data_IF_208543375286
#
_entry.id   IF_208543375286
#
_cell.length_a   1.000
_cell.length_b   1.000
_cell.length_c   1.000
_cell.angle_alpha   90.00
_cell.angle_beta   90.00
_cell.angle_gamma   90.00
#
_symmetry.space_group_name_H-M   'P 1'
#
loop_
_entity.id
_entity.type
_entity.pdbx_description
1 polymer ?
#
# COMPACT_ATOMS: atom_id res chain seq x y z
N UNK A 1 6.15 9.96 20.75
CA UNK A 1 5.30 10.12 21.80
C UNK A 1 3.76 9.04 21.23
N UNK A 2 4.04 8.08 22.29
CA UNK A 2 2.93 6.78 21.68
C UNK A 2 1.36 7.64 22.02
N UNK A 3 0.06 6.82 21.08
CA UNK A 3 -1.26 7.21 21.66
C UNK A 3 -1.40 5.93 21.73
N UNK A 4 -2.15 5.81 22.68
CA UNK A 4 -3.25 4.31 23.27
C UNK A 4 -4.11 4.50 22.17
N UNK A 5 -4.44 3.39 21.53
CA UNK A 5 -5.72 2.92 20.83
C UNK A 5 -6.40 1.78 21.47
N UNK A 6 -7.28 1.76 21.73
CA UNK A 6 -8.24 0.30 22.43
C UNK A 6 -9.37 0.01 21.55
N UNK A 7 -9.86 -1.12 21.11
CA UNK A 7 -10.52 -1.67 20.26
C UNK A 7 -10.81 -3.24 20.88
N UNK A 8 -12.50 -3.72 20.52
CA UNK A 8 -12.59 -5.14 20.77
C UNK A 8 -12.03 -6.28 19.38
N UNK A 9 -11.49 -6.97 20.04
CA UNK A 9 -11.30 -8.34 18.66
C UNK A 9 -12.07 -9.64 19.16
N UNK A 10 -12.17 -10.57 18.03
CA UNK A 10 -12.77 -11.82 18.25
C UNK A 10 -11.89 -12.46 18.67
N UNK A 11 -12.33 -13.64 19.26
CA UNK A 11 -11.23 -14.45 20.03
C UNK A 11 -10.41 -15.36 18.89
N UNK A 12 -11.01 -15.41 17.91
CA UNK A 12 -10.14 -15.76 16.50
C UNK A 12 -8.97 -15.35 16.52
N UNK A 13 -9.11 -14.24 16.67
CA UNK A 13 -7.89 -12.74 16.01
C UNK A 13 -6.86 -13.07 16.95
N UNK A 14 -7.53 -12.61 18.31
CA UNK A 14 -6.49 -12.77 19.61
C UNK A 14 -5.90 -13.86 19.60
N UNK A 15 -6.02 -15.02 19.75
CA UNK A 15 -5.68 -16.66 19.50
C UNK A 15 -4.70 -16.42 18.50
N UNK A 16 -4.69 -15.60 17.00
CA UNK A 16 -3.49 -15.80 16.59
C UNK A 16 -2.56 -14.63 16.66
N UNK A 17 -2.93 -13.57 17.43
CA UNK A 17 -1.65 -12.56 17.72
C UNK A 17 -0.74 -13.43 18.99
N UNK A 18 -1.68 -13.91 19.76
CA UNK A 18 -1.09 -14.95 20.61
C UNK A 18 0.20 -15.55 20.51
N UNK A 19 -0.05 -16.77 19.26
CA UNK A 19 0.78 -17.84 18.87
C UNK A 19 1.74 -17.18 18.43
N UNK A 20 1.50 -16.15 17.44
CA UNK A 20 2.62 -15.31 16.68
C UNK A 20 3.74 -14.81 18.06
N UNK A 21 3.10 -14.54 18.71
CA UNK A 21 4.21 -13.40 19.94
C UNK A 21 4.59 -14.62 20.45
N UNK A 22 4.35 -15.70 20.66
CA UNK A 22 5.09 -16.98 21.29
C UNK A 22 5.92 -17.62 19.98
N UNK A 23 5.61 -17.64 18.75
CA UNK A 23 6.48 -17.71 17.52
C UNK A 23 7.75 -17.08 17.94
N UNK A 24 7.62 -15.79 17.32
CA UNK A 24 8.15 -14.57 17.66
C UNK A 24 9.27 -14.17 18.73
N UNK A 25 8.72 -14.77 20.29
CA UNK A 25 9.25 -14.30 21.16
C UNK A 25 9.03 -13.09 21.34
N UNK A 26 8.05 -12.33 20.91
CA UNK A 26 7.44 -11.06 21.18
C UNK A 26 6.55 -10.73 22.45
N UNK A 27 6.54 -9.93 22.83
CA UNK A 27 4.69 -9.15 23.19
C UNK A 27 3.86 -9.09 22.52
N UNK A 28 2.56 -9.71 22.84
CA UNK A 28 0.98 -9.20 22.27
C UNK A 28 1.17 -7.87 21.33
N UNK A 29 1.78 -6.67 22.16
CA UNK A 29 1.10 -5.32 21.84
C UNK A 29 2.45 -5.12 20.75
N UNK A 30 3.70 -5.54 20.70
CA UNK A 30 4.70 -5.88 19.65
C UNK A 30 4.19 -6.01 18.44
N UNK A 31 3.80 -7.34 18.57
CA UNK A 31 3.32 -8.12 17.16
C UNK A 31 1.65 -6.99 16.71
N UNK A 32 0.62 -6.90 17.76
CA UNK A 32 -0.33 -5.34 17.31
C UNK A 32 0.17 -4.24 16.11
N UNK A 33 0.95 -4.01 17.45
CA UNK A 33 1.80 -2.70 16.61
C UNK A 33 2.53 -2.56 15.05
N UNK A 34 3.03 -4.40 15.14
CA UNK A 34 4.00 -4.28 13.52
C UNK A 34 2.93 -4.21 12.62
N UNK A 35 1.81 -5.20 12.61
CA UNK A 35 0.44 -5.52 12.21
C UNK A 35 -0.64 -4.44 11.53
N UNK A 36 -0.78 -3.24 12.83
CA UNK A 36 -1.31 -1.79 12.30
C UNK A 36 -0.20 -1.59 11.80
N UNK A 37 0.68 -1.34 11.94
CA UNK A 37 1.78 -0.30 11.11
C UNK A 37 1.91 -1.11 9.50
N UNK A 38 2.31 -2.11 9.36
CA UNK A 38 1.90 -3.04 7.89
C UNK A 38 1.14 -2.78 6.87
N UNK A 39 -0.59 -3.24 7.95
CA UNK A 39 -1.58 -2.88 7.10
C UNK A 39 -2.06 -1.43 7.25
N UNK A 40 -1.64 -0.66 7.50
CA UNK A 40 -1.71 1.30 7.31
C UNK A 40 -0.71 1.44 6.32
N UNK A 41 0.32 0.69 6.17
CA UNK A 41 1.28 1.14 4.69
C UNK A 41 0.31 0.16 3.84
N UNK A 42 0.38 -0.82 3.61
CA UNK A 42 -0.42 -1.41 2.60
C UNK A 42 -1.38 -0.92 2.20
N UNK A 43 -2.54 -0.17 2.57
CA UNK A 43 -3.50 0.48 2.42
C UNK A 43 -3.42 1.60 1.99
N UNK A 44 -2.34 2.13 2.74
CA UNK A 44 -1.91 3.75 1.93
C UNK A 44 -1.13 3.63 0.19
N UNK A 45 -0.52 2.26 -0.13
CA UNK A 45 -0.61 2.08 -1.15
C UNK A 45 -1.54 1.35 -2.47
N UNK A 46 -2.11 0.40 -1.56
CA UNK A 46 -3.20 0.31 -2.30
C UNK A 46 -3.72 1.88 -2.71
N UNK A 47 -4.65 2.39 -2.14
CA UNK A 47 -5.27 3.70 -2.17
C UNK A 47 -4.82 4.32 -3.22
N UNK A 48 -3.26 4.73 -3.38
CA UNK A 48 -2.25 5.90 -3.49
C UNK A 48 -2.58 5.40 -5.03
N UNK A 49 -2.24 3.75 -5.45
CA UNK A 49 -2.37 3.33 -6.87
C UNK A 49 -3.71 3.27 -7.74
N UNK A 50 -4.78 3.02 -6.74
CA UNK A 50 -6.07 3.30 -7.00
C UNK A 50 -6.49 4.48 -7.96
N UNK A 51 -5.95 5.46 -7.05
CA UNK A 51 -6.18 7.16 -7.61
C UNK A 51 -4.98 7.34 -8.44
N UNK A 52 -3.95 6.63 -8.62
CA UNK A 52 -2.98 6.65 -10.17
C UNK A 52 -3.31 5.98 -10.78
N UNK A 53 -4.36 4.68 -11.04
CA UNK A 53 -4.85 3.74 -11.97
C UNK A 53 -6.41 4.57 -12.61
N UNK A 54 -6.79 5.31 -11.43
CA UNK A 54 -8.05 6.36 -12.15
C UNK A 54 -7.76 7.83 -12.45
N UNK A 55 -6.12 8.22 -12.94
CA UNK A 55 -5.75 8.95 -13.49
C UNK A 55 -6.52 10.79 -12.66
N UNK A 56 -6.11 10.16 -11.43
CA UNK A 56 -6.61 11.36 -10.60
C UNK A 56 -5.11 11.90 -9.92
N UNK A 57 -4.45 10.90 -10.09
CA UNK A 57 -2.53 11.44 -9.33
C UNK A 57 -1.72 11.21 -10.10
N UNK A 58 -0.60 11.47 -10.25
CA UNK A 58 0.52 10.92 -11.12
C UNK A 58 1.47 10.10 -10.14
N UNK A 59 2.19 9.00 -10.30
CA UNK A 59 2.63 8.02 -10.03
C UNK A 59 3.99 8.54 -9.08
N UNK A 60 4.15 9.71 -9.33
CA UNK A 60 5.07 10.60 -7.95
C UNK A 60 4.58 11.30 -6.66
N UNK A 61 3.05 11.67 -7.31
CA UNK A 61 2.20 11.97 -5.96
C UNK A 61 2.08 10.69 -5.34
N UNK A 62 1.78 9.56 -5.81
CA UNK A 62 1.45 8.62 -5.15
C UNK A 62 3.35 7.97 -4.43
N UNK A 63 4.15 8.06 -4.73
CA UNK A 63 5.31 7.31 -4.27
C UNK A 63 4.87 8.96 -2.97
N UNK A 64 5.37 9.78 -3.07
CA UNK A 64 5.23 10.71 -1.92
C UNK A 64 3.88 10.98 -0.95
N UNK A 65 3.02 10.30 -1.23
CA UNK A 65 2.34 10.20 -0.26
C UNK A 65 2.15 9.13 0.16
N UNK A 66 2.32 7.90 -0.09
CA UNK A 66 3.18 6.57 0.53
C UNK A 66 4.80 6.99 1.50
N UNK A 67 5.20 7.77 1.27
CA UNK A 67 6.28 8.00 1.79
C UNK A 67 7.69 6.95 0.85
N UNK A 68 6.73 6.62 -0.28
CA UNK A 68 8.16 5.96 -1.04
C UNK A 68 9.09 6.55 -1.64
N UNK A 69 10.19 5.63 -2.59
CA UNK A 69 10.98 6.20 -3.36
C UNK A 69 10.03 5.98 -5.04
N UNK A 70 10.09 6.80 -6.01
CA UNK A 70 9.54 6.46 -7.00
C UNK A 70 9.65 4.83 -7.89
N UNK A 71 11.01 4.83 -7.57
CA UNK A 71 11.12 3.32 -7.92
C UNK A 71 10.15 2.13 -6.98
N UNK A 72 10.57 2.52 -5.55
CA UNK A 72 9.45 1.36 -5.01
C UNK A 72 8.08 1.43 -5.57
N UNK A 73 7.47 2.68 -5.85
CA UNK A 73 6.10 2.56 -6.24
C UNK A 73 5.70 1.79 -7.26
N UNK A 74 6.90 2.07 -8.44
CA UNK A 74 6.96 1.28 -10.01
C UNK A 74 6.80 -0.28 -9.05
N UNK A 75 7.63 -0.37 -8.01
CA UNK A 75 7.60 -2.17 -8.09
C UNK A 75 6.00 -2.35 -7.51
N UNK A 76 5.72 -1.93 -6.65
CA UNK A 76 4.28 -1.90 -5.75
C UNK A 76 3.13 -1.92 -6.87
N UNK A 77 3.44 -1.47 -8.04
CA UNK A 77 2.46 -1.17 -9.48
C UNK A 77 2.42 -2.36 -10.33
N UNK A 78 3.76 -2.61 -9.97
CA UNK A 78 4.18 -4.03 -11.38
C UNK A 78 3.19 -5.18 -10.17
N UNK A 79 3.60 -5.08 -8.88
CA UNK A 79 3.41 -6.16 -8.17
C UNK A 79 1.81 -6.70 -8.04
N UNK A 80 1.15 -5.65 -8.23
CA UNK A 80 -0.23 -5.42 -7.99
C UNK A 80 -1.03 -5.52 -9.28
N UNK A 81 0.18 -5.46 -10.61
CA UNK A 81 -0.79 -5.70 -11.96
C UNK A 81 -1.41 -3.88 -11.79
N UNK A 82 -0.91 -3.23 -11.99
CA UNK A 82 -1.86 -1.87 -12.05
C UNK A 82 -2.02 -1.15 -13.16
N UNK A 83 -2.57 -1.14 -13.98
CA UNK A 83 -3.08 -0.87 -14.67
C UNK A 83 -2.42 0.96 -15.38
N UNK A 84 -1.77 1.06 -16.03
CA UNK A 84 -1.21 2.57 -16.57
C UNK A 84 -2.23 3.37 -17.07
N UNK A 85 -2.30 4.54 -16.72
CA UNK A 85 -3.82 5.16 -16.88
C UNK A 85 -3.40 5.70 -18.92
N UNK A 86 -2.93 5.39 -19.80
CA UNK A 86 -2.71 5.15 -20.92
C UNK A 86 -4.19 5.25 -21.96
N UNK A 87 -4.08 7.02 -22.56
CA UNK A 87 -5.30 7.27 -23.30
C UNK A 87 -5.27 7.10 -24.87
N UNK A 88 -6.51 6.78 -25.58
CA UNK A 88 -6.66 6.25 -26.96
C UNK A 88 -5.69 7.96 -27.35
N UNK A 89 -5.74 9.10 -26.91
CA UNK A 89 -5.59 10.50 -27.81
C UNK A 89 -3.82 10.02 -27.43
N UNK A 90 -3.04 9.41 -26.38
CA UNK A 90 -1.99 9.68 -26.50
C UNK A 90 -1.63 8.65 -27.31
N UNK A 91 -2.15 7.32 -27.38
CA UNK A 91 -1.58 6.52 -28.70
C UNK A 91 -1.57 6.97 -30.36
N UNK A 92 -2.44 8.19 -30.20
CA UNK A 92 -3.34 8.77 -31.48
C UNK A 92 -1.45 9.51 -31.67
N UNK A 93 -1.22 10.46 -30.80
CA UNK A 93 0.00 10.74 -30.97
C UNK A 93 1.53 9.88 -31.47
N UNK A 94 1.49 8.97 -30.53
CA UNK A 94 2.53 8.55 -30.58
C UNK A 94 2.82 7.73 -31.99
N UNK A 95 1.49 7.28 -32.81
CA UNK A 95 1.36 6.79 -33.55
C UNK A 95 1.40 8.07 -34.86
N UNK A 96 1.08 8.91 -34.81
CA UNK A 96 1.54 10.00 -35.52
C UNK A 96 2.96 10.28 -35.83
N UNK A 97 3.66 10.25 -34.93
CA UNK A 97 5.33 10.50 -34.73
C UNK A 97 6.35 9.64 -35.57
N UNK A 98 5.45 8.71 -36.07
CA UNK A 98 6.08 7.20 -36.90
C UNK A 98 5.72 7.36 -38.19
N UNK A 99 5.23 8.52 -38.59
CA UNK A 99 4.47 8.79 -40.02
C UNK A 99 6.03 10.12 -40.69
#
# INVERSE_FOLDING_TARGET
MGKTVTTRVNEKLSDRIDKIAEEEGLDRSTVVRKFLADGTENWLIEKSLEDYESGKITLWQAADRCGLTLWEIIQEAREREVHVPYTVDELEEDLRALE
#
